data_IF_728131588627
#
_entry.id   IF_728131588627
#
_cell.length_a   1.000
_cell.length_b   1.000
_cell.length_c   1.000
_cell.angle_alpha   90.00
_cell.angle_beta   90.00
_cell.angle_gamma   90.00
#
_symmetry.space_group_name_H-M   'P 1'
#
loop_
_entity.id
_entity.type
_entity.pdbx_description
1 polymer ?
#
# COMPACT_ATOMS: atom_id res chain seq x y z
N UNK A 1 16.03 -11.39 6.32
CA UNK A 1 15.37 -10.74 5.80
C UNK A 1 14.96 -10.83 4.21
N UNK A 2 14.53 -11.75 3.75
CA UNK A 2 14.68 -11.30 2.51
C UNK A 2 13.78 -10.14 1.73
N UNK A 3 14.78 -9.21 1.28
CA UNK A 3 14.05 -8.46 0.78
C UNK A 3 13.91 -8.62 -0.91
N UNK A 4 12.42 -8.22 -1.51
CA UNK A 4 11.93 -8.97 -2.70
C UNK A 4 12.03 -7.90 -3.73
N UNK A 5 13.10 -7.74 -4.34
CA UNK A 5 13.06 -6.82 -5.11
C UNK A 5 12.22 -7.09 -6.68
N UNK A 6 10.63 -5.98 -6.95
CA UNK A 6 10.21 -6.62 -7.77
C UNK A 6 10.19 -4.71 -8.86
N UNK A 7 10.38 -5.14 -9.99
CA UNK A 7 10.30 -3.87 -11.06
C UNK A 7 9.20 -4.28 -12.24
N UNK A 8 8.49 -3.16 -12.18
CA UNK A 8 7.08 -3.37 -13.06
C UNK A 8 8.00 -2.97 -14.71
N UNK A 9 7.17 -3.54 -15.87
CA UNK A 9 7.79 -3.55 -17.42
C UNK A 9 7.05 -1.90 -17.55
N UNK A 10 7.46 -1.57 -18.19
CA UNK A 10 7.17 -0.39 -19.24
C UNK A 10 5.30 -0.15 -19.44
N UNK A 11 5.17 -1.18 -20.10
CA UNK A 11 3.68 -1.65 -20.48
C UNK A 11 2.94 -1.67 -19.03
N UNK A 12 3.67 -2.57 -17.95
CA UNK A 12 2.45 -3.00 -16.87
C UNK A 12 2.83 -1.45 -15.97
N UNK A 13 3.78 -0.32 -16.52
CA UNK A 13 3.53 0.88 -15.77
C UNK A 13 2.29 1.64 -16.07
N UNK A 14 2.25 1.57 -18.02
CA UNK A 14 1.29 2.41 -18.21
C UNK A 14 0.26 1.93 -18.43
N UNK A 15 0.01 0.86 -18.56
CA UNK A 15 -1.58 -0.03 -17.88
C UNK A 15 -2.10 0.86 -16.56
N UNK A 16 -0.95 0.50 -15.92
CA UNK A 16 -1.37 0.52 -14.25
C UNK A 16 -1.56 1.66 -13.67
N UNK A 17 -0.52 2.89 -14.47
CA UNK A 17 -1.14 4.28 -13.76
C UNK A 17 -2.36 4.65 -14.86
N UNK A 18 -2.43 4.29 -15.82
CA UNK A 18 -4.06 4.63 -16.45
C UNK A 18 -5.26 4.03 -15.24
N UNK A 19 -5.12 2.98 -14.61
CA UNK A 19 -5.83 2.85 -13.73
C UNK A 19 -5.99 3.87 -12.83
N UNK A 20 -4.48 3.98 -12.34
CA UNK A 20 -4.74 5.30 -11.27
C UNK A 20 -5.54 6.34 -11.42
N UNK A 21 -5.19 7.05 -12.77
CA UNK A 21 -5.85 8.16 -13.06
C UNK A 21 -7.48 8.41 -13.02
N UNK A 22 -8.02 6.91 -13.28
CA UNK A 22 -9.22 6.39 -13.38
C UNK A 22 -10.15 6.47 -11.85
N UNK A 23 -9.20 5.73 -11.02
CA UNK A 23 -9.13 5.88 -9.62
C UNK A 23 -9.29 7.30 -8.55
N UNK A 24 -8.67 8.10 -9.57
CA UNK A 24 -8.22 9.63 -9.05
C UNK A 24 -9.60 10.15 -9.61
N UNK A 25 -9.92 9.97 -10.57
CA UNK A 25 -11.16 10.89 -11.32
C UNK A 25 -12.62 10.41 -10.49
N UNK A 26 -12.54 9.20 -10.60
CA UNK A 26 -14.00 8.44 -9.66
C UNK A 26 -14.00 8.76 -8.11
N UNK A 27 -13.10 9.38 -7.71
CA UNK A 27 -12.87 10.18 -5.84
C UNK A 27 -13.45 11.86 -6.24
N UNK A 28 -12.64 12.23 -7.38
CA UNK A 28 -12.84 13.44 -7.54
C UNK A 28 -14.88 14.07 -7.72
N UNK A 29 -15.19 13.26 -8.85
CA UNK A 29 -17.04 12.56 -8.78
C UNK A 29 -17.48 12.35 -7.77
N UNK A 30 -17.07 11.66 -6.89
CA UNK A 30 -17.82 10.92 -5.46
C UNK A 30 -17.81 12.25 -4.43
N UNK A 31 -16.83 13.29 -4.74
CA UNK A 31 -16.61 14.40 -3.62
C UNK A 31 -16.07 13.84 -2.35
N UNK A 32 -15.22 12.41 -2.77
CA UNK A 32 -14.57 11.82 -1.23
C UNK A 32 -12.76 12.83 -1.22
N UNK A 33 -12.97 13.09 0.09
CA UNK A 33 -11.84 13.84 0.81
C UNK A 33 -10.65 12.86 1.48
N UNK A 34 -9.76 12.76 1.35
CA UNK A 34 -8.37 12.22 2.37
C UNK A 34 -8.74 12.56 3.28
N UNK A 35 -8.60 11.83 4.52
CA UNK A 35 -9.02 11.60 6.08
C UNK A 35 -7.60 11.45 6.85
N UNK A 36 -6.24 11.32 5.57
CA UNK A 36 -5.09 11.38 6.58
C UNK A 36 -4.08 12.32 6.38
N UNK A 37 -4.55 13.47 5.66
CA UNK A 37 -3.69 14.27 5.78
C UNK A 37 -2.61 14.52 4.59
N UNK A 38 -3.51 13.77 3.80
CA UNK A 38 -2.50 14.20 2.05
C UNK A 38 -2.27 15.67 2.21
N UNK A 39 -1.38 16.36 1.81
CA UNK A 39 -0.87 17.31 0.71
C UNK A 39 -1.81 18.14 -0.46
N UNK A 40 -2.65 18.89 -0.31
CA UNK A 40 -3.01 19.54 -1.66
C UNK A 40 -2.29 19.44 -3.09
N UNK A 41 -2.91 18.64 -4.03
CA UNK A 41 -2.06 18.42 -5.13
C UNK A 41 -1.53 16.74 -5.23
N UNK A 42 -1.31 16.44 -4.13
CA UNK A 42 -0.30 14.92 -4.28
C UNK A 42 -1.40 13.74 -4.46
N UNK A 43 -2.84 13.88 -4.97
CA UNK A 43 -3.23 12.94 -5.01
C UNK A 43 -3.28 12.11 -6.07
N UNK A 44 -2.79 12.91 -7.37
CA UNK A 44 -3.05 11.92 -8.93
C UNK A 44 -1.49 11.18 -8.09
N UNK A 45 -0.70 11.32 -7.73
CA UNK A 45 0.82 10.24 -7.34
C UNK A 45 0.34 9.66 -6.53
N UNK A 46 -0.28 9.54 -5.15
CA UNK A 46 -1.09 8.91 -4.34
C UNK A 46 -1.57 7.90 -5.20
N UNK A 47 -2.81 8.05 -5.84
CA UNK A 47 -3.49 6.88 -6.62
C UNK A 47 -2.50 6.41 -7.42
N UNK A 48 -1.84 6.89 -8.46
CA UNK A 48 -0.97 6.31 -9.44
C UNK A 48 0.13 5.25 -8.47
N UNK A 49 0.77 5.56 -7.39
CA UNK A 49 1.85 4.85 -6.73
C UNK A 49 0.95 3.81 -6.33
N UNK A 50 -0.32 4.01 -5.56
CA UNK A 50 -0.85 2.81 -5.18
C UNK A 50 -0.94 2.20 -5.58
N UNK A 51 -1.48 1.91 -7.00
CA UNK A 51 -2.07 0.99 -7.72
C UNK A 51 -0.95 0.46 -8.82
N UNK A 52 0.43 1.27 -8.94
CA UNK A 52 1.75 0.52 -8.98
C UNK A 52 2.44 -0.79 -8.06
N UNK A 53 2.27 0.04 -6.14
CA UNK A 53 2.78 -1.00 -6.08
C UNK A 53 1.69 -2.20 -5.72
N UNK A 54 0.62 -2.17 -5.51
CA UNK A 54 -0.74 -2.78 -5.62
C UNK A 54 -0.10 -3.96 -7.01
N UNK A 55 -0.13 -3.77 -8.30
CA UNK A 55 0.45 -4.39 -9.28
C UNK A 55 1.67 -5.03 -8.99
N UNK A 56 2.87 -4.46 -8.38
CA UNK A 56 4.10 -5.27 -7.63
C UNK A 56 3.67 -6.24 -6.75
N UNK A 57 2.99 -5.94 -5.77
CA UNK A 57 2.78 -7.48 -4.94
C UNK A 57 1.71 -8.52 -6.05
N UNK A 58 0.32 -8.34 -6.96
CA UNK A 58 0.35 -8.82 -7.28
C UNK A 58 1.23 -10.07 -8.60
N UNK A 59 2.17 -9.01 -9.21
CA UNK A 59 3.47 -9.81 -9.93
C UNK A 59 3.81 -10.80 -8.68
N UNK A 60 4.40 -10.50 -7.79
CA UNK A 60 5.30 -10.99 -7.10
C UNK A 60 4.51 -12.78 -6.22
N UNK A 61 3.24 -12.42 -5.69
CA UNK A 61 2.29 -13.80 -5.82
C UNK A 61 1.65 -14.51 -7.02
N UNK A 62 1.68 -13.71 -8.05
CA UNK A 62 1.05 -14.49 -9.27
C UNK A 62 -0.10 -14.59 -9.26
N UNK A 63 -0.63 -13.58 -8.89
CA UNK A 63 -2.51 -13.37 -8.66
C UNK A 63 -2.88 -12.40 -9.72
N UNK A 64 -3.98 -12.48 -10.31
CA UNK A 64 -4.58 -11.26 -11.13
C UNK A 64 -4.49 -9.76 -10.33
N UNK A 65 -4.33 -8.65 -10.90
CA UNK A 65 -4.26 -7.67 -11.12
C UNK A 65 -5.99 -7.01 -11.49
N UNK A 66 -7.06 -7.14 -10.63
CA UNK A 66 -7.76 -6.35 -11.35
C UNK A 66 -8.33 -4.79 -11.72
N UNK A 67 -7.41 -4.23 -11.26
CA UNK A 67 -7.23 -2.35 -11.79
C UNK A 67 -7.65 -1.51 -10.90
N UNK A 68 -8.54 -0.52 -11.80
CA UNK A 68 -9.59 -0.07 -11.02
C UNK A 68 -10.47 -0.21 -10.13
N UNK A 69 -10.30 -1.07 -9.39
CA UNK A 69 -11.74 -1.97 -8.43
C UNK A 69 -12.69 -0.37 -7.89
N UNK A 70 -13.30 -0.52 -7.05
CA UNK A 70 -14.35 0.62 -6.25
C UNK A 70 -13.43 0.74 -5.33
N UNK A 71 -14.46 2.25 -4.94
CA UNK A 71 -13.08 2.86 -3.87
C UNK A 71 -13.48 1.69 -2.15
N UNK A 72 -12.72 1.45 -1.80
CA UNK A 72 -12.58 0.62 -0.65
C UNK A 72 -12.77 -1.27 -1.39
N UNK A 73 -12.48 -1.22 -2.09
CA UNK A 73 -12.03 -2.88 -2.07
C UNK A 73 -10.81 -3.19 -1.87
N UNK A 74 -10.34 -4.48 -1.40
CA UNK A 74 -9.31 -5.27 -1.02
C UNK A 74 -8.50 -4.89 -2.26
N UNK A 75 -6.88 -4.38 -2.21
CA UNK A 75 -6.28 -4.55 -2.94
C UNK A 75 -5.55 -4.91 -4.23
N UNK A 76 -5.40 -6.70 -3.87
CA UNK A 76 -4.86 -7.76 -4.40
C UNK A 76 -5.49 -8.68 -3.94
N UNK A 77 -6.59 -9.52 -4.28
CA UNK A 77 -7.47 -10.46 -3.91
C UNK A 77 -7.60 -10.24 -2.66
N UNK A 78 -7.07 -10.97 -1.45
CA UNK A 78 -7.02 -11.29 0.00
C UNK A 78 -6.09 -10.52 0.55
N UNK A 79 -5.60 -9.60 0.03
CA UNK A 79 -4.34 -9.07 0.68
C UNK A 79 -4.43 -6.85 0.36
N UNK A 80 -4.16 -6.79 1.44
CA UNK A 80 -3.82 -5.02 1.58
C UNK A 80 -2.64 -4.69 1.17
N UNK A 81 -2.27 -3.82 0.42
CA UNK A 81 -1.07 -3.30 0.04
C UNK A 81 -0.79 -2.15 1.03
N UNK A 82 0.46 -1.33 1.63
CA UNK A 82 0.58 -0.19 2.36
C UNK A 82 2.19 0.14 1.37
N UNK A 83 2.23 0.88 1.38
CA UNK A 83 3.48 1.27 0.77
C UNK A 83 4.33 2.84 0.89
N UNK A 84 5.79 3.19 0.70
CA UNK A 84 5.97 4.42 1.10
C UNK A 84 7.12 4.64 0.17
N UNK A 85 7.16 5.91 -0.17
CA UNK A 85 8.90 6.23 -1.30
C UNK A 85 10.01 5.74 -0.53
N UNK A 86 9.95 6.02 0.99
CA UNK A 86 11.12 6.13 1.98
C UNK A 86 11.27 4.30 3.00
N UNK A 87 12.71 4.11 1.83
CA UNK A 87 13.41 2.56 2.17
C UNK A 87 13.29 2.35 3.45
N UNK A 88 13.13 3.37 4.56
CA UNK A 88 13.54 2.83 6.13
C UNK A 88 12.03 2.87 6.62
N UNK A 89 10.88 3.34 5.92
CA UNK A 89 9.52 3.32 5.84
C UNK A 89 9.15 2.34 7.65
N UNK A 90 7.91 3.13 7.99
CA UNK A 90 7.39 1.72 9.32
C UNK A 90 5.92 1.54 8.14
N UNK A 91 5.58 0.28 8.00
CA UNK A 91 4.22 0.12 7.92
C UNK A 91 3.00 0.67 8.92
N UNK A 92 2.19 1.22 8.19
CA UNK A 92 1.06 2.09 8.85
C UNK A 92 -0.31 1.18 9.05
N UNK A 93 -0.97 1.23 10.05
CA UNK A 93 -2.22 0.37 10.33
C UNK A 93 -2.58 0.89 10.95
N UNK A 94 -4.09 1.48 10.45
CA UNK A 94 -5.23 2.47 11.36
C UNK A 94 -6.55 1.06 11.71
N UNK A 95 -6.94 2.14 12.95
CA UNK A 95 -7.64 1.27 14.02
C UNK A 95 -8.97 0.82 13.09
N UNK A 96 -9.37 1.70 11.94
CA UNK A 96 -10.62 0.92 11.12
C UNK A 96 -10.00 0.03 9.99
N UNK A 97 -8.51 -0.42 9.59
CA UNK A 97 -8.11 -1.57 8.86
C UNK A 97 -8.84 -2.65 9.37
N UNK A 98 -9.04 -3.62 8.18
CA UNK A 98 -9.41 -5.27 8.88
C UNK A 98 -8.46 -6.00 9.57
N UNK A 99 -8.93 -6.51 10.62
CA UNK A 99 -7.96 -7.36 11.13
C UNK A 99 -7.33 -8.93 11.12
N UNK A 100 -8.57 -9.34 10.17
CA UNK A 100 -8.47 -10.28 9.59
C UNK A 100 -7.62 -10.34 7.93
N UNK A 101 -7.02 -9.46 7.74
CA UNK A 101 -6.37 -9.56 6.35
C UNK A 101 -4.77 -9.59 6.65
N UNK A 102 -3.76 -9.75 5.52
CA UNK A 102 -2.72 -10.01 5.59
C UNK A 102 -2.12 -8.37 4.54
N UNK A 103 -1.46 -7.92 5.50
CA UNK A 103 -0.77 -6.50 5.07
C UNK A 103 0.53 -6.51 4.44
N UNK A 104 0.61 -6.58 3.02
CA UNK A 104 2.01 -6.56 2.31
C UNK A 104 2.80 -4.77 2.46
N UNK A 105 3.62 -4.99 2.91
CA UNK A 105 4.94 -3.80 2.92
C UNK A 105 5.84 -3.80 2.20
N UNK A 106 5.30 -2.47 1.04
CA UNK A 106 6.32 -2.67 -0.20
C UNK A 106 6.93 -1.18 0.00
N UNK A 107 8.50 -0.73 -0.47
CA UNK A 107 9.26 0.39 -0.16
C UNK A 107 9.82 0.47 -1.74
N UNK A 108 9.63 1.56 -2.13
CA UNK A 108 9.96 2.43 -3.74
C UNK A 108 9.30 3.49 -4.47
N UNK A 109 9.35 3.33 -5.69
CA UNK A 109 8.93 4.66 -6.26
C UNK A 109 9.04 4.26 -7.87
N UNK A 110 7.99 5.07 -8.84
CA UNK A 110 7.93 4.71 -9.84
C UNK A 110 8.52 3.70 -10.96
N UNK A 111 7.73 2.42 -10.45
CA UNK A 111 7.91 0.66 -10.76
C UNK A 111 8.75 -0.02 -10.04
N UNK A 112 9.83 1.02 -9.69
CA UNK A 112 11.10 -0.07 -8.82
C UNK A 112 10.51 -0.07 -7.22
N UNK A 113 10.57 -1.49 -6.87
CA UNK A 113 9.63 -1.78 -5.70
C UNK A 113 10.62 -2.78 -5.19
N UNK A 114 10.79 -2.70 -3.43
CA UNK A 114 11.02 -3.79 -2.47
C UNK A 114 9.86 -4.38 -1.80
N UNK A 115 9.42 -5.40 -1.87
CA UNK A 115 8.79 -6.47 -0.77
C UNK A 115 9.30 -6.64 -0.01
N UNK A 116 9.08 -6.03 1.38
CA UNK A 116 9.57 -5.56 2.73
C UNK A 116 9.14 -6.76 3.69
N UNK A 117 7.76 -7.44 3.90
CA UNK A 117 7.17 -8.58 4.30
C UNK A 117 5.82 -8.26 4.38
N UNK A 118 5.66 -9.18 5.73
CA UNK A 118 3.94 -8.77 5.41
C UNK A 118 3.86 -9.01 6.85
N UNK A 119 2.33 -8.73 7.47
CA UNK A 119 1.56 -8.72 8.63
C UNK A 119 0.25 -9.48 8.61
N UNK A 120 -0.21 -9.85 9.76
CA UNK A 120 -1.91 -9.81 9.95
C UNK A 120 -2.44 -8.70 10.35
N UNK A 121 -3.71 -7.94 10.47
CA UNK A 121 -4.22 -6.62 10.97
C UNK A 121 -3.62 -7.21 12.05
N UNK A 122 -5.20 -8.14 12.73
CA UNK A 122 -4.86 -8.15 14.14
C UNK A 122 -3.05 -8.40 14.72
N UNK A 123 -2.20 -8.72 14.11
CA UNK A 123 -1.20 -8.76 15.02
C UNK A 123 -0.86 -7.59 14.64
N UNK A 124 -0.18 -6.43 13.95
CA UNK A 124 -0.40 -5.26 13.56
C UNK A 124 -0.94 -4.28 14.75
N UNK A 125 -2.27 -4.85 15.38
CA UNK A 125 -3.13 -3.88 16.24
C UNK A 125 -2.53 -4.35 17.42
N UNK A 126 -0.88 -4.06 17.52
CA UNK A 126 -0.49 -4.31 18.53
C UNK A 126 -0.10 -3.20 19.81
N UNK A 127 -0.26 -2.80 20.65
CA UNK A 127 -0.49 -1.14 21.35
C UNK A 127 1.37 -0.96 21.38
N UNK A 128 2.27 -1.96 21.19
CA UNK A 128 3.31 -1.74 21.54
C UNK A 128 3.91 -1.04 20.09
N UNK A 129 3.07 -0.81 19.03
CA UNK A 129 3.11 -0.20 17.67
C UNK A 129 2.05 0.87 17.77
N UNK A 130 1.56 1.36 18.06
CA UNK A 130 0.62 2.35 18.64
C UNK A 130 1.29 3.66 18.90
N UNK A 131 1.53 4.93 17.96
CA UNK A 131 2.28 6.22 18.44
C UNK A 131 2.11 6.92 17.48
N UNK A 132 2.23 8.01 17.80
CA UNK A 132 2.68 8.88 16.67
C UNK A 132 3.49 9.31 15.77
N UNK A 133 4.41 9.04 15.24
CA UNK A 133 5.24 9.16 13.99
C UNK A 133 5.53 10.45 13.68
N UNK A 134 4.19 10.97 13.11
CA UNK A 134 3.68 12.23 12.61
C UNK A 134 2.70 12.87 13.22
N UNK A 135 3.08 14.21 13.39
CA UNK A 135 2.22 14.81 14.62
C UNK A 135 0.87 15.15 14.17
N UNK A 136 -0.22 14.47 15.33
CA UNK A 136 -1.63 14.19 14.92
C UNK A 136 -1.98 13.52 14.12
N UNK A 137 -1.17 11.96 13.86
CA UNK A 137 -1.87 11.09 13.38
C UNK A 137 -0.83 9.63 13.73
N UNK A 138 -2.17 9.26 15.13
CA UNK A 138 -1.25 8.25 15.64
C UNK A 138 -1.94 7.15 14.86
N UNK A 139 -1.43 6.28 14.86
CA UNK A 139 -1.45 4.91 14.18
C UNK A 139 -0.70 3.85 15.18
N UNK A 140 -0.72 2.36 14.38
CA UNK A 140 0.07 1.30 14.65
C UNK A 140 1.43 1.55 13.39
N UNK A 141 2.63 1.44 13.99
CA UNK A 141 3.66 1.82 12.80
C UNK A 141 4.68 0.45 13.15
N UNK A 142 4.14 -0.36 12.40
CA UNK A 142 5.49 -1.66 12.37
C UNK A 142 6.50 -1.27 11.96
N UNK A 143 7.44 -1.85 12.71
CA UNK A 143 8.72 -1.65 11.90
C UNK A 143 9.48 -2.67 11.54
N UNK A 144 9.89 -2.59 10.35
CA UNK A 144 9.98 -3.60 9.13
C UNK A 144 10.63 -4.66 9.49
N UNK A 145 11.25 -4.85 10.83
CA UNK A 145 11.92 -5.67 11.52
C UNK A 145 10.79 -7.36 12.13
N UNK A 146 9.67 -6.34 12.35
CA UNK A 146 8.91 -7.22 13.02
C UNK A 146 7.81 -7.86 11.59
N UNK A 147 7.84 -7.43 10.53
CA UNK A 147 7.13 -8.46 9.48
C UNK A 147 7.71 -9.72 9.22
N UNK A 148 6.82 -10.73 9.05
CA UNK A 148 6.52 -11.75 8.03
C UNK A 148 7.46 -11.92 7.17
N UNK A 149 8.60 -12.98 6.50
CA UNK A 149 9.06 -13.03 5.28
C UNK A 149 8.26 -13.11 4.12
N UNK A 150 8.58 -12.16 3.14
CA UNK A 150 7.76 -12.20 1.93
C UNK A 150 7.26 -13.41 1.43
N UNK A 151 8.14 -14.37 1.76
CA UNK A 151 8.19 -15.97 1.08
C UNK A 151 7.60 -16.85 1.90
N UNK A 152 6.84 -16.27 3.15
CA UNK A 152 6.37 -17.28 4.19
C UNK A 152 4.77 -16.75 3.85
#
# INVERSE_FOLDING_TARGET
>A
MNNIKIQLTNAEIIETAMSGVLRRMQRLKSGYSYTHGLKPGSEWQTMIEGCLTERAVAKFLKLHWGGCGQINDVDVDNVEVRSTPYEKGHLIIHKSDASDRKFYFITGIDGNYTIRGWIWGHEAKDERYWGELQPNRPAYNVPQEKLHDPNE
#
